data_IF_523315695408
#
_entry.id   IF_523315695408
#
_cell.length_a   1.000
_cell.length_b   1.000
_cell.length_c   1.000
_cell.angle_alpha   90.00
_cell.angle_beta   90.00
_cell.angle_gamma   90.00
#
_symmetry.space_group_name_H-M   'P 1'
#
loop_
_entity.id
_entity.type
_entity.pdbx_description
1 polymer ?
#
# COMPACT_ATOMS: atom_id res chain seq x y z
N UNK A 1 1.40 -0.57 4.92
CA UNK A 1 0.34 -0.83 3.96
C UNK A 1 0.79 -2.83 3.60
N UNK A 2 2.16 -3.00 2.66
CA UNK A 2 2.51 -4.21 2.04
C UNK A 2 2.37 -5.32 3.21
N UNK A 3 2.50 -5.17 4.10
CA UNK A 3 2.86 -6.03 5.84
C UNK A 3 1.23 -6.36 5.63
N UNK A 4 0.47 -4.97 6.65
CA UNK A 4 -1.11 -5.38 6.27
C UNK A 4 -1.57 -6.16 5.28
N UNK A 5 -1.36 -5.82 4.13
CA UNK A 5 -2.13 -6.62 3.11
C UNK A 5 -1.37 -8.21 3.42
N UNK A 6 -0.20 -8.59 3.11
CA UNK A 6 0.25 -9.63 2.95
C UNK A 6 -0.59 -10.57 4.42
N UNK A 7 -0.38 -10.24 5.80
CA UNK A 7 -0.95 -10.50 6.81
C UNK A 7 -2.42 -10.63 6.87
N UNK A 8 -3.05 -9.95 6.06
CA UNK A 8 -4.72 -9.90 6.14
C UNK A 8 -5.00 -11.27 4.58
N UNK A 9 -4.29 -11.54 3.72
CA UNK A 9 -4.52 -12.36 2.56
C UNK A 9 -4.19 -13.51 3.17
N UNK A 10 -2.67 -13.59 3.62
CA UNK A 10 -1.95 -14.62 3.42
C UNK A 10 -0.93 -15.26 2.26
N UNK A 11 -1.39 -14.01 1.15
CA UNK A 11 -0.59 -14.34 -0.16
C UNK A 11 0.11 -13.13 -0.61
N UNK A 12 1.68 -13.51 -0.93
CA UNK A 12 2.19 -12.34 -1.44
C UNK A 12 2.28 -11.98 -2.69
N UNK A 13 1.29 -12.71 -3.50
CA UNK A 13 0.85 -11.77 -4.76
C UNK A 13 0.01 -10.44 -5.18
N UNK A 14 -0.60 -10.62 -3.61
CA UNK A 14 -1.47 -9.29 -3.50
C UNK A 14 -0.60 -8.09 -2.88
N UNK A 15 0.25 -7.90 -2.34
CA UNK A 15 1.06 -6.99 -1.96
C UNK A 15 1.85 -6.54 -3.24
N UNK A 16 2.37 -7.60 -4.41
CA UNK A 16 3.01 -7.51 -5.20
C UNK A 16 2.10 -6.88 -6.03
N UNK A 17 0.97 -7.11 -6.22
CA UNK A 17 -0.05 -6.49 -7.31
C UNK A 17 0.29 -5.56 -6.91
N UNK A 18 -0.15 -4.82 -5.29
CA UNK A 18 -0.15 -3.31 -5.21
C UNK A 18 0.76 -2.63 -5.25
N UNK A 19 2.38 -3.29 -5.06
CA UNK A 19 3.36 -2.67 -5.31
C UNK A 19 3.55 -2.41 -6.96
N UNK A 20 3.24 -3.57 -7.94
CA UNK A 20 3.30 -3.06 -9.48
C UNK A 20 2.03 -2.06 -9.53
N UNK A 21 0.84 -1.72 -9.27
CA UNK A 21 -0.03 -1.23 -9.34
C UNK A 21 0.58 0.49 -9.50
N UNK A 22 1.32 0.47 -7.98
CA UNK A 22 1.49 1.83 -7.33
C UNK A 22 2.77 2.48 -8.54
N UNK A 23 3.71 1.58 -8.91
CA UNK A 23 4.86 1.72 -9.57
C UNK A 23 4.18 2.16 -10.92
N UNK A 24 3.71 1.83 -11.59
CA UNK A 24 2.85 1.87 -12.92
C UNK A 24 2.01 3.37 -12.71
N UNK A 25 1.38 3.96 -12.05
CA UNK A 25 0.62 5.20 -11.30
C UNK A 25 1.61 5.88 -11.74
N UNK A 26 3.13 6.11 -10.76
CA UNK A 26 3.97 6.52 -10.25
C UNK A 26 4.72 6.97 -11.78
N UNK A 27 5.29 6.07 -12.40
CA UNK A 27 5.35 5.73 -13.73
C UNK A 27 4.94 6.39 -14.91
N UNK A 28 3.77 6.53 -14.67
CA UNK A 28 2.84 6.45 -15.85
C UNK A 28 2.59 7.96 -15.82
N UNK A 29 2.52 9.08 -14.39
CA UNK A 29 2.69 10.17 -13.77
C UNK A 29 3.72 10.76 -14.62
N UNK A 30 4.67 10.17 -14.33
CA UNK A 30 6.07 11.30 -14.45
C UNK A 30 6.76 10.93 -16.26
N UNK A 31 5.56 10.40 -17.05
CA UNK A 31 5.81 10.03 -18.49
C UNK A 31 7.71 8.59 -18.85
N UNK A 32 8.21 8.02 -17.35
CA UNK A 32 9.02 7.26 -17.13
C UNK A 32 10.49 7.90 -17.36
N UNK A 33 10.78 8.90 -17.38
CA UNK A 33 12.63 9.03 -17.80
C UNK A 33 13.12 10.50 -17.11
N UNK A 34 12.08 10.81 -15.80
CA UNK A 34 12.79 11.94 -14.77
C UNK A 34 12.56 11.63 -13.65
N UNK A 35 13.38 11.56 -12.70
CA UNK A 35 12.34 11.56 -10.89
C UNK A 35 11.58 12.55 -10.94
N UNK A 36 10.68 11.82 -10.37
CA UNK A 36 9.48 12.92 -9.62
C UNK A 36 10.31 13.79 -8.94
N UNK A 37 10.44 15.05 -9.66
CA UNK A 37 10.78 16.40 -8.72
C UNK A 37 9.42 16.87 -7.78
N UNK A 38 9.63 17.85 -6.34
CA UNK A 38 8.40 18.46 -6.28
C UNK A 38 8.49 20.05 -6.91
N UNK A 39 7.39 20.42 -7.43
CA UNK A 39 7.21 21.56 -7.95
C UNK A 39 6.66 22.37 -6.84
N UNK A 40 5.78 21.38 -6.05
CA UNK A 40 4.77 22.05 -4.97
C UNK A 40 3.23 22.49 -6.28
N UNK A 41 3.04 21.86 -6.99
CA UNK A 41 1.77 21.98 -8.00
C UNK A 41 0.73 21.20 -7.72
N UNK A 42 -0.56 21.04 -8.35
CA UNK A 42 -1.34 20.83 -7.95
C UNK A 42 -1.35 18.94 -8.40
N UNK A 43 -0.54 18.93 -9.19
CA UNK A 43 -0.29 17.01 -9.25
C UNK A 43 0.52 16.35 -8.43
N UNK A 44 1.61 17.36 -7.99
CA UNK A 44 2.67 16.67 -6.84
C UNK A 44 1.84 16.42 -4.99
N UNK A 45 0.70 17.59 -5.42
CA UNK A 45 -0.42 17.45 -4.25
C UNK A 45 -1.53 16.23 -4.22
N UNK A 46 -2.01 16.05 -5.39
CA UNK A 46 -2.38 14.79 -5.74
C UNK A 46 -1.64 14.10 -5.61
N UNK A 47 -0.71 13.08 -6.12
CA UNK A 47 0.27 12.67 -6.15
C UNK A 47 0.61 12.12 -4.47
N UNK A 48 0.99 13.44 -3.78
CA UNK A 48 0.93 12.62 -2.11
C UNK A 48 -0.16 11.93 -1.64
N UNK A 49 -1.37 12.62 -2.14
CA UNK A 49 -2.49 12.36 -1.36
C UNK A 49 -2.83 10.62 -2.10
N UNK A 50 -2.28 9.93 -2.87
CA UNK A 50 -3.03 9.26 -3.60
C UNK A 50 -1.96 7.79 -2.65
N UNK A 51 -0.49 8.37 -3.11
CA UNK A 51 0.81 7.55 -2.50
C UNK A 51 0.92 7.14 -0.93
N UNK A 52 0.46 8.15 -0.40
CA UNK A 52 0.99 8.29 0.87
C UNK A 52 0.06 8.55 1.65
N UNK A 53 -1.04 8.96 1.81
CA UNK A 53 -2.10 9.63 2.47
C UNK A 53 -3.19 8.59 2.25
N UNK A 54 -3.87 8.10 1.68
CA UNK A 54 -4.82 7.06 1.30
C UNK A 54 -4.17 5.97 1.95
N UNK A 55 -2.85 5.02 1.45
CA UNK A 55 -2.38 3.58 2.29
C UNK A 55 -2.06 4.07 3.38
N UNK A 56 -1.81 4.77 4.27
CA UNK A 56 -1.58 5.18 5.88
C UNK A 56 -3.24 5.46 5.83
N UNK A 57 -4.07 5.79 5.53
CA UNK A 57 -5.53 5.62 6.40
C UNK A 57 -6.41 4.43 6.05
N UNK A 58 -5.86 3.94 4.81
CA UNK A 58 -6.09 2.32 4.69
C UNK A 58 -5.69 1.43 5.55
N UNK A 59 -4.24 1.82 6.06
CA UNK A 59 -3.21 1.02 6.78
C UNK A 59 -3.93 0.68 8.46
N UNK A 60 -4.20 2.27 8.83
CA UNK A 60 -4.99 2.40 9.96
C UNK A 60 -6.49 1.61 10.48
N UNK A 61 -7.16 2.02 8.93
CA UNK A 61 -8.28 1.11 9.06
C UNK A 61 -7.93 -0.65 9.50
N UNK A 62 -7.48 -0.59 8.86
CA UNK A 62 -7.21 -2.03 8.97
C UNK A 62 -6.39 -2.71 10.22
N UNK A 63 -5.95 -1.91 10.89
CA UNK A 63 -5.49 -2.04 12.47
C UNK A 63 -6.57 -1.92 13.46
N UNK A 64 -7.99 -1.95 12.93
CA UNK A 64 -8.76 -1.38 13.88
C UNK A 64 -10.02 -2.75 13.93
N UNK A 65 -10.78 -3.35 14.37
CA UNK A 65 -11.58 -3.78 14.64
C UNK A 65 -11.78 -5.29 14.08
N UNK A 66 -12.26 -6.03 13.38
CA UNK A 66 -12.84 -7.31 12.78
C UNK A 66 -11.18 -7.64 12.19
N UNK A 67 -10.60 -6.64 11.32
CA UNK A 67 -9.93 -6.50 10.27
C UNK A 67 -7.96 -6.87 10.72
N UNK A 68 -8.05 -6.41 12.33
CA UNK A 68 -7.32 -6.62 12.72
C UNK A 68 -6.96 -7.92 13.50
N UNK A 69 -8.48 -8.49 14.33
CA UNK A 69 -8.44 -9.93 15.01
C UNK A 69 -8.17 -11.14 13.34
N UNK A 70 -8.56 -11.17 12.14
CA UNK A 70 -8.06 -11.96 11.45
C UNK A 70 -6.37 -11.51 11.14
N UNK A 71 -6.21 -10.46 10.95
CA UNK A 71 -4.61 -10.68 10.74
C UNK A 71 -3.90 -10.96 11.50
N UNK A 72 -4.80 -10.87 12.83
CA UNK A 72 -3.78 -11.78 14.21
C UNK A 72 -4.05 -13.44 14.36
N UNK A 73 -4.96 -13.48 13.82
CA UNK A 73 -5.85 -15.23 13.12
C UNK A 73 -4.30 -16.15 12.31
N UNK A 74 -4.15 -15.10 10.94
CA UNK A 74 -3.27 -15.42 10.14
C UNK A 74 -1.76 -15.40 10.63
N UNK A 75 -1.44 -14.43 11.55
CA UNK A 75 0.06 -14.69 12.29
C UNK A 75 -0.11 -15.79 12.93
N UNK A 76 -0.99 -16.20 13.51
CA UNK A 76 -0.46 -17.43 14.77
C UNK A 76 -0.65 -18.58 13.79
N UNK A 77 -1.77 -18.90 12.65
CA UNK A 77 -1.18 -19.83 11.71
C UNK A 77 -0.05 -19.73 11.13
N UNK A 78 0.62 -18.94 11.05
CA UNK A 78 1.60 -19.03 10.26
C UNK A 78 3.18 -19.08 11.13
N UNK A 79 2.96 -18.80 12.81
CA UNK A 79 3.94 -19.24 13.28
C UNK A 79 3.88 -20.51 13.94
N UNK A 80 2.81 -20.94 13.71
CA UNK A 80 2.71 -22.58 14.19
C UNK A 80 2.93 -23.63 12.81
N UNK A 81 3.33 -23.23 11.82
CA UNK A 81 3.69 -23.81 10.89
C UNK A 81 5.15 -23.85 10.63
#
# INVERSE_FOLDING_TARGET
>A
MFAVLYLYTVKIRVPMLFHFANDFLNYAQVGGMTAQTWRGDANDWLNLLVQVVVPIAITIWMLTGQRRLVMEQNIMRLLEK
#
